data_IF_664930473256
#
_entry.id   IF_664930473256
#
_cell.length_a   1.000
_cell.length_b   1.000
_cell.length_c   1.000
_cell.angle_alpha   90.00
_cell.angle_beta   90.00
_cell.angle_gamma   90.00
#
_symmetry.space_group_name_H-M   'P 1'
#
loop_
_entity.id
_entity.type
_entity.pdbx_description
1 polymer ?
#
# COMPACT_ATOMS: atom_id res chain seq x y z
N UNK A 1 -0.35 13.03 0.10
CA UNK A 1 -1.28 12.37 -1.07
C UNK A 1 -1.85 11.51 -0.21
N UNK A 2 -3.06 10.60 -0.18
CA UNK A 2 -3.70 9.43 0.20
C UNK A 2 -5.01 9.45 -0.89
N UNK A 3 -5.24 8.06 -0.36
CA UNK A 3 -6.15 7.29 -0.84
C UNK A 3 -6.90 5.99 -0.37
N UNK A 4 -8.13 5.86 -0.88
CA UNK A 4 -8.56 4.09 -0.39
C UNK A 4 -9.28 3.54 -1.23
N UNK A 5 -9.49 2.60 -1.06
CA UNK A 5 -10.36 2.15 -2.22
C UNK A 5 -10.11 0.09 -1.72
N UNK A 6 -10.30 -0.80 -3.13
CA UNK A 6 -9.74 -2.18 -3.18
C UNK A 6 -9.24 -2.63 -4.26
N UNK A 7 -8.03 -3.49 -4.23
CA UNK A 7 -7.50 -4.41 -4.87
C UNK A 7 -7.63 -5.41 -5.03
N UNK A 8 -8.09 -6.45 -6.38
CA UNK A 8 -9.04 -7.74 -6.03
C UNK A 8 -9.72 -7.81 -5.25
N UNK A 9 -10.60 -6.94 -4.68
CA UNK A 9 -12.07 -7.22 -3.72
C UNK A 9 -11.18 -7.54 -2.29
N UNK A 10 -9.78 -6.90 -2.29
CA UNK A 10 -9.36 -6.36 -0.72
C UNK A 10 -9.28 -4.86 -0.48
N UNK A 11 -9.51 -4.53 0.59
CA UNK A 11 -9.43 -3.44 1.29
C UNK A 11 -8.10 -2.67 0.73
N UNK A 12 -7.67 -1.43 0.34
CA UNK A 12 -6.34 -0.67 0.51
C UNK A 12 -6.36 0.73 1.56
N UNK A 13 -5.33 1.23 2.01
CA UNK A 13 -4.88 2.13 1.95
C UNK A 13 -3.66 2.96 1.55
N UNK A 14 -3.48 4.18 0.60
CA UNK A 14 -2.17 4.35 0.23
C UNK A 14 -1.70 5.83 0.83
N UNK A 15 -0.58 6.06 1.29
CA UNK A 15 -0.32 7.17 2.06
C UNK A 15 0.96 7.61 1.61
N UNK A 16 1.16 9.14 1.22
CA UNK A 16 1.81 9.19 0.46
C UNK A 16 2.58 10.80 1.27
N UNK A 17 3.23 10.63 2.32
CA UNK A 17 4.10 11.87 3.32
C UNK A 17 5.38 11.75 3.51
N UNK A 18 5.74 13.48 3.57
CA UNK A 18 7.51 13.47 3.50
C UNK A 18 8.00 13.01 2.22
N UNK A 19 8.98 12.22 2.60
CA UNK A 19 9.68 11.68 1.73
C UNK A 19 9.50 9.89 1.27
N UNK A 20 8.00 9.68 1.64
CA UNK A 20 7.66 8.06 1.50
C UNK A 20 6.47 7.83 1.34
N UNK A 21 6.08 6.63 0.48
CA UNK A 21 4.82 6.66 0.51
C UNK A 21 4.43 5.11 0.54
N UNK A 22 3.38 4.33 0.98
CA UNK A 22 2.74 3.36 1.94
C UNK A 22 1.60 2.59 1.25
N UNK A 23 2.03 1.39 1.38
CA UNK A 23 -0.10 0.80 0.49
C UNK A 23 0.43 -0.59 1.77
N UNK A 24 -1.17 0.06 2.23
CA UNK A 24 -1.63 -1.23 3.21
C UNK A 24 -2.46 -1.92 2.42
N UNK A 25 -2.96 -3.27 2.62
CA UNK A 25 -4.06 -3.86 1.96
C UNK A 25 -4.17 -4.98 3.07
N UNK A 26 -5.52 -5.21 3.09
CA UNK A 26 -6.39 -6.06 4.56
C UNK A 26 -7.29 -7.16 4.18
N UNK A 27 -7.32 -8.26 4.78
CA UNK A 27 -8.45 -8.70 4.75
C UNK A 27 -9.54 -8.14 4.81
N UNK A 28 -10.96 -8.63 3.98
CA UNK A 28 -11.82 -8.20 3.67
C UNK A 28 -12.68 -8.06 5.22
N UNK A 29 -13.33 -6.86 5.65
CA UNK A 29 -13.25 -6.95 7.32
C UNK A 29 -12.75 -6.37 8.06
N UNK A 30 -11.52 -5.95 7.85
CA UNK A 30 -10.01 -5.31 8.52
C UNK A 30 -10.00 -4.05 7.84
N UNK A 31 -9.72 -2.87 8.61
CA UNK A 31 -9.35 -1.37 8.42
C UNK A 31 -7.96 -1.54 8.06
N UNK A 32 -7.82 -0.77 6.42
CA UNK A 32 -6.18 -1.13 6.30
C UNK A 32 -5.68 0.68 6.80
N UNK A 33 -5.86 0.92 7.90
CA UNK A 33 -5.58 2.04 8.41
C UNK A 33 -5.07 1.17 9.75
N UNK A 34 -5.64 0.56 9.84
CA UNK A 34 -4.91 -0.63 11.41
C UNK A 34 -4.01 -1.67 11.13
N UNK A 35 -3.29 -1.51 9.78
CA UNK A 35 -2.06 -2.73 9.64
C UNK A 35 -0.95 -2.15 10.58
N UNK A 36 -0.56 -3.07 11.35
CA UNK A 36 0.47 -2.80 12.51
C UNK A 36 0.92 -4.58 12.15
N UNK A 37 2.46 -4.71 12.97
CA UNK A 37 3.04 -5.73 13.01
C UNK A 37 2.19 -7.02 13.51
N UNK A 38 1.37 -6.75 14.18
CA UNK A 38 0.50 -7.94 14.69
C UNK A 38 -0.56 -8.44 14.06
N UNK A 39 -0.86 -7.42 13.37
CA UNK A 39 -1.67 -7.53 12.02
C UNK A 39 -1.14 -8.14 11.07
N UNK A 40 0.05 -7.75 10.39
CA UNK A 40 0.90 -8.88 9.49
C UNK A 40 1.05 -10.45 10.14
N UNK A 41 1.66 -10.39 11.11
CA UNK A 41 1.90 -11.86 12.11
C UNK A 41 0.68 -12.34 12.21
N UNK A 42 -0.72 -11.99 12.33
CA UNK A 42 -1.86 -12.77 11.95
C UNK A 42 -2.19 -13.23 10.14
N UNK A 43 -1.60 -12.44 9.22
CA UNK A 43 -1.77 -12.75 7.62
C UNK A 43 -3.19 -11.80 7.28
N UNK A 44 -3.54 -10.74 8.45
CA UNK A 44 -4.61 -9.52 8.33
C UNK A 44 -4.73 -8.33 7.47
N UNK A 45 -2.76 -8.18 6.92
CA UNK A 45 -2.36 -7.16 6.60
C UNK A 45 -1.39 -7.36 5.90
N UNK A 46 -0.93 -6.37 4.57
CA UNK A 46 0.47 -6.44 3.54
C UNK A 46 0.41 -5.05 3.84
N UNK A 47 1.87 -4.64 4.14
CA UNK A 47 1.80 -3.53 4.10
C UNK A 47 3.17 -3.42 2.97
N UNK A 48 3.19 -2.24 2.29
CA UNK A 48 4.95 -2.09 1.68
C UNK A 48 5.06 -0.39 1.47
N UNK A 49 6.28 -0.29 1.72
CA UNK A 49 6.94 1.24 2.08
C UNK A 49 7.83 1.14 1.02
N UNK A 50 8.18 2.74 0.47
CA UNK A 50 8.96 3.02 -0.16
C UNK A 50 9.62 4.82 0.10
N UNK A 51 11.06 4.64 0.14
CA UNK A 51 11.29 6.01 0.04
C UNK A 51 11.35 6.50 -1.47
N UNK A 52 10.48 7.98 -1.36
CA UNK A 52 10.41 8.40 -2.57
C UNK A 52 11.76 9.36 -2.75
N UNK A 53 11.60 9.08 -4.56
CA UNK A 53 13.53 9.49 -4.97
C UNK A 53 13.78 10.92 -4.89
N UNK A 54 12.81 11.77 -4.36
CA UNK A 54 13.08 12.93 -4.46
C UNK A 54 13.33 13.80 -3.57
N UNK A 55 13.01 14.98 -3.72
CA UNK A 55 13.58 16.15 -1.94
C UNK A 55 12.62 15.41 -1.26
N UNK A 56 13.07 15.84 0.52
CA UNK A 56 12.16 15.93 1.32
C UNK A 56 10.76 16.71 1.36
N UNK A 57 9.91 16.06 1.51
CA UNK A 57 8.34 16.52 0.91
C UNK A 57 7.92 16.09 -0.26
N UNK A 58 8.81 15.64 -1.13
CA UNK A 58 7.86 15.46 -2.23
C UNK A 58 6.97 14.30 -2.61
N UNK A 59 7.41 13.52 -1.61
CA UNK A 59 6.39 12.41 -1.85
C UNK A 59 4.75 12.51 -1.69
N UNK A 60 4.81 14.30 -0.57
CA UNK A 60 3.34 14.28 -0.25
C UNK A 60 3.00 15.08 -1.41
N UNK A 61 3.33 15.69 -2.53
CA UNK A 61 2.76 16.19 -3.25
C UNK A 61 3.00 15.44 -4.91
N UNK A 62 3.01 13.94 -4.92
CA UNK A 62 2.79 13.45 -5.80
C UNK A 62 2.15 13.52 -6.89
N UNK A 63 2.68 13.50 -8.00
CA UNK A 63 1.51 13.91 -9.18
C UNK A 63 0.47 12.27 -9.39
N UNK A 64 -0.79 12.60 -10.23
CA UNK A 64 -1.56 10.72 -9.78
C UNK A 64 -0.87 9.75 -10.40
N UNK A 65 -0.61 10.02 -11.73
CA UNK A 65 0.20 9.13 -12.45
C UNK A 65 1.68 8.33 -11.93
N UNK A 66 1.97 9.96 -11.17
CA UNK A 66 3.19 8.66 -10.30
C UNK A 66 2.52 7.91 -8.96
N UNK A 67 1.73 8.15 -8.58
CA UNK A 67 0.70 7.36 -7.77
C UNK A 67 0.50 6.19 -8.29
N UNK A 68 -0.26 6.16 -9.38
CA UNK A 68 -0.38 4.97 -10.40
C UNK A 68 0.36 3.80 -10.59
N UNK A 69 1.62 4.51 -10.59
CA UNK A 69 2.80 3.49 -11.05
C UNK A 69 3.53 2.93 -9.67
N UNK A 70 3.17 3.62 -8.48
CA UNK A 70 3.60 3.03 -7.76
C UNK A 70 2.54 2.24 -6.83
N UNK A 71 1.42 2.44 -7.29
CA UNK A 71 0.43 1.55 -6.75
C UNK A 71 0.27 0.18 -7.58
N UNK A 72 0.55 0.23 -8.56
CA UNK A 72 0.79 -0.87 -9.42
C UNK A 72 2.14 -2.01 -9.64
N UNK A 73 2.97 -1.19 -9.20
CA UNK A 73 4.32 -2.02 -8.46
C UNK A 73 3.63 -2.72 -7.31
N UNK A 74 3.49 -1.65 -6.20
CA UNK A 74 2.95 -2.49 -4.75
C UNK A 74 1.94 -3.53 -4.97
N UNK A 75 1.14 -3.39 -5.91
CA UNK A 75 0.39 -4.51 -6.26
C UNK A 75 0.79 -6.01 -6.52
N UNK A 76 1.62 -5.32 -8.03
CA UNK A 76 2.62 -6.77 -8.67
C UNK A 76 3.00 -7.58 -7.54
N UNK A 77 3.78 -6.77 -6.40
CA UNK A 77 4.35 -7.28 -5.36
C UNK A 77 3.48 -7.88 -4.40
N UNK A 78 2.32 -7.39 -4.14
CA UNK A 78 1.33 -8.29 -3.49
C UNK A 78 0.60 -9.53 -3.82
N UNK A 79 0.54 -9.29 -5.27
CA UNK A 79 0.06 -10.82 -6.09
C UNK A 79 1.45 -11.87 -5.97
N UNK A 80 2.59 -11.22 -6.68
CA UNK A 80 3.41 -12.39 -6.09
C UNK A 80 3.89 -12.62 -4.44
N UNK A 81 3.59 -12.18 -3.24
CA UNK A 81 3.60 -12.79 -2.07
C UNK A 81 2.29 -13.47 -1.97
N UNK A 82 1.30 -13.84 -2.70
CA UNK A 82 0.48 -14.89 -2.30
C UNK A 82 0.41 -15.93 -3.28
N UNK A 83 0.84 -17.29 -2.16
CA UNK A 83 0.41 -18.55 -3.08
C UNK A 83 -0.43 -18.43 -4.15
N UNK A 84 -0.62 -18.70 -4.95
CA UNK A 84 -1.15 -18.90 -6.19
C UNK A 84 -2.28 -20.55 -5.47
N UNK A 85 -3.58 -19.99 -4.88
CA UNK A 85 -4.22 -21.13 -4.80
C UNK A 85 -4.95 -22.06 -5.27
N UNK A 86 -4.02 -22.59 -5.96
CA UNK A 86 -4.52 -23.90 -7.00
C UNK A 86 -6.01 -24.67 -6.06
#
# INVERSE_FOLDING_TARGET
MQGDGEVDGLPFYFCARWDSWELDITQPGCDPLDVDDAAMARGEGWRHEEVWPGGPYDAGTMELDDVQRCMDRAVALFRASRPATL
#
